data_IF_746173080834
#
_entry.id   IF_746173080834
#
_cell.length_a   1.000
_cell.length_b   1.000
_cell.length_c   1.000
_cell.angle_alpha   90.00
_cell.angle_beta   90.00
_cell.angle_gamma   90.00
#
_symmetry.space_group_name_H-M   'P 1'
#
loop_
_entity.id
_entity.type
_entity.pdbx_description
1 polymer ?
#
# COMPACT_ATOMS: atom_id res chain seq x y z
N UNK A 1 50.15 31.07 -26.88
CA UNK A 1 50.38 29.87 -26.02
C UNK A 1 48.73 29.69 -25.69
N UNK A 2 48.49 29.92 -24.65
CA UNK A 2 47.69 30.22 -24.08
C UNK A 2 46.42 29.78 -24.52
N UNK A 3 46.04 30.75 -25.29
CA UNK A 3 44.90 30.69 -26.20
C UNK A 3 44.88 28.96 -27.27
N UNK A 4 45.67 28.21 -27.55
CA UNK A 4 45.66 27.16 -28.33
C UNK A 4 45.52 26.04 -27.43
N UNK A 5 45.91 26.51 -26.07
CA UNK A 5 46.11 25.02 -25.03
C UNK A 5 44.21 25.35 -24.43
N UNK A 6 43.37 26.41 -24.54
CA UNK A 6 42.10 26.96 -24.13
C UNK A 6 41.18 26.15 -25.35
N UNK A 7 41.57 26.47 -27.13
CA UNK A 7 40.80 25.70 -27.43
C UNK A 7 41.17 24.58 -27.37
N UNK A 8 42.30 23.69 -27.67
CA UNK A 8 42.41 22.40 -27.44
C UNK A 8 41.74 21.44 -26.27
N UNK A 9 41.66 22.37 -25.17
CA UNK A 9 41.07 21.88 -23.96
C UNK A 9 39.49 22.22 -24.29
N UNK A 10 38.97 23.20 -25.43
CA UNK A 10 37.28 22.64 -25.59
C UNK A 10 36.97 22.38 -25.89
N UNK A 11 37.85 21.45 -27.27
CA UNK A 11 37.52 20.43 -27.92
C UNK A 11 37.39 19.19 -27.54
N UNK A 12 38.34 18.82 -26.76
CA UNK A 12 38.06 17.94 -25.67
C UNK A 12 37.01 17.99 -24.55
N UNK A 13 36.65 19.09 -24.13
CA UNK A 13 35.23 19.25 -23.33
C UNK A 13 33.73 18.41 -24.69
N UNK A 14 33.61 19.30 -25.41
CA UNK A 14 33.02 18.79 -26.09
C UNK A 14 32.79 17.67 -27.05
N UNK A 15 33.90 16.57 -27.25
CA UNK A 15 34.48 15.29 -27.48
C UNK A 15 33.87 14.50 -26.16
N UNK A 16 34.01 14.94 -25.48
CA UNK A 16 33.96 14.02 -23.83
C UNK A 16 31.88 14.40 -23.79
N UNK A 17 31.66 15.28 -23.75
CA UNK A 17 29.98 15.65 -24.18
C UNK A 17 29.66 14.88 -24.78
N UNK A 18 29.65 14.63 -26.27
CA UNK A 18 29.35 14.12 -27.20
C UNK A 18 29.17 12.42 -27.42
N UNK A 19 30.10 12.15 -26.35
CA UNK A 19 30.24 10.43 -26.23
C UNK A 19 29.26 10.12 -25.20
N UNK A 20 29.32 10.76 -24.81
CA UNK A 20 28.43 10.47 -23.04
C UNK A 20 26.82 10.87 -23.39
N UNK A 21 26.49 11.44 -23.98
CA UNK A 21 25.46 11.81 -24.83
C UNK A 21 25.22 10.67 -25.48
N UNK A 22 25.84 10.12 -26.35
CA UNK A 22 25.87 9.14 -27.29
C UNK A 22 25.59 7.74 -26.11
N UNK A 23 26.65 7.55 -25.69
CA UNK A 23 26.30 6.37 -24.52
C UNK A 23 25.37 6.02 -23.41
N UNK A 24 24.99 7.99 -22.73
CA UNK A 24 23.26 7.76 -22.16
C UNK A 24 22.40 7.55 -23.20
N UNK A 25 22.30 8.10 -24.65
CA UNK A 25 20.88 7.60 -25.40
C UNK A 25 21.33 6.56 -25.97
N UNK A 26 22.31 5.48 -25.99
CA UNK A 26 22.32 4.04 -26.30
C UNK A 26 21.86 3.29 -25.07
N UNK A 27 22.46 3.70 -23.93
CA UNK A 27 21.78 2.51 -22.80
C UNK A 27 20.64 2.98 -22.53
N UNK A 28 19.87 4.43 -23.12
CA UNK A 28 18.71 4.76 -22.22
C UNK A 28 17.99 5.03 -20.89
N UNK A 29 19.52 6.02 -20.55
CA UNK A 29 19.64 6.53 -19.09
C UNK A 29 19.23 8.16 -18.98
N UNK A 30 18.67 8.43 -20.37
CA UNK A 30 18.35 10.16 -20.53
C UNK A 30 16.98 9.79 -21.47
N UNK A 31 15.77 10.28 -20.75
CA UNK A 31 14.20 10.24 -21.21
C UNK A 31 14.26 11.39 -21.79
N UNK A 32 14.89 12.78 -21.73
CA UNK A 32 15.08 13.96 -22.52
C UNK A 32 14.62 13.64 -24.10
N UNK A 33 15.10 12.77 -24.88
CA UNK A 33 14.42 11.81 -26.43
C UNK A 33 13.39 11.19 -26.45
N UNK A 34 12.12 10.83 -25.23
CA UNK A 34 11.48 10.34 -25.47
C UNK A 34 10.21 11.20 -25.39
N UNK A 35 10.55 12.96 -25.21
CA UNK A 35 9.15 13.25 -25.29
C UNK A 35 8.13 13.14 -23.82
N UNK A 36 8.38 12.41 -22.58
CA UNK A 36 7.98 12.43 -21.82
C UNK A 36 7.63 13.24 -20.77
N UNK A 37 6.47 14.13 -21.40
CA UNK A 37 5.40 15.19 -20.87
C UNK A 37 5.31 14.85 -19.42
N UNK A 38 5.78 15.18 -18.96
CA UNK A 38 5.44 15.41 -16.92
C UNK A 38 4.20 16.10 -16.80
N UNK A 39 3.75 15.51 -16.52
CA UNK A 39 2.20 15.54 -15.42
C UNK A 39 1.35 15.37 -16.56
N UNK A 40 1.70 15.02 -17.68
CA UNK A 40 0.18 15.12 -18.77
C UNK A 40 -0.80 14.34 -18.26
N UNK A 41 -0.72 13.57 -17.75
CA UNK A 41 -1.78 12.47 -17.27
C UNK A 41 -2.31 13.30 -15.65
N UNK A 42 -1.50 14.42 -15.21
CA UNK A 42 -2.61 14.77 -13.86
C UNK A 42 -3.74 15.59 -14.15
N UNK A 43 -4.45 15.12 -13.23
CA UNK A 43 -5.74 15.71 -13.30
C UNK A 43 -6.85 15.08 -12.62
N UNK A 44 -8.50 15.45 -12.98
CA UNK A 44 -9.31 14.76 -12.53
C UNK A 44 -9.92 13.71 -13.28
N UNK A 45 -10.36 12.23 -12.98
CA UNK A 45 -10.84 11.40 -13.04
C UNK A 45 -12.26 10.73 -12.37
N UNK A 46 -12.91 10.18 -13.41
CA UNK A 46 -14.16 9.62 -12.74
C UNK A 46 -14.09 8.82 -11.18
N UNK A 47 -13.07 8.13 -11.68
CA UNK A 47 -13.00 6.86 -10.40
C UNK A 47 -11.51 6.36 -10.41
N UNK A 48 -11.19 5.88 -9.60
CA UNK A 48 -10.12 4.74 -9.45
C UNK A 48 -9.23 4.34 -10.41
N UNK A 49 -10.13 3.60 -10.96
CA UNK A 49 -9.67 2.87 -12.37
C UNK A 49 -9.15 3.41 -13.36
N UNK A 50 -10.32 4.46 -13.94
CA UNK A 50 -9.61 5.71 -14.82
C UNK A 50 -8.81 6.09 -14.70
N UNK A 51 -7.93 6.67 -13.44
CA UNK A 51 -6.64 7.29 -12.72
C UNK A 51 -5.86 6.52 -13.07
N UNK A 52 -5.97 4.91 -12.66
CA UNK A 52 -5.29 3.84 -13.00
C UNK A 52 -4.69 3.28 -14.10
N UNK A 53 -5.79 3.64 -14.94
CA UNK A 53 -5.08 3.27 -16.47
C UNK A 53 -4.79 4.64 -16.88
N UNK A 54 -5.27 5.37 -16.75
CA UNK A 54 -4.04 7.28 -17.46
C UNK A 54 -2.72 6.61 -17.12
N UNK A 55 -2.47 6.51 -15.94
CA UNK A 55 -1.06 5.84 -15.70
C UNK A 55 -0.59 4.90 -16.41
N UNK A 56 -1.12 4.16 -16.71
CA UNK A 56 -0.66 2.94 -17.69
C UNK A 56 -0.48 3.29 -19.07
N UNK A 57 -1.35 3.91 -19.63
CA UNK A 57 -1.58 4.83 -20.85
C UNK A 57 -0.35 5.18 -21.16
N UNK A 58 0.79 6.08 -19.96
CA UNK A 58 1.39 6.96 -19.88
C UNK A 58 2.56 6.38 -20.67
N UNK A 59 2.31 5.04 -20.14
CA UNK A 59 3.67 3.88 -20.56
C UNK A 59 4.06 3.33 -21.50
N UNK A 60 2.43 3.32 -22.37
CA UNK A 60 2.33 2.40 -23.25
C UNK A 60 2.97 2.35 -24.49
N UNK A 61 3.22 3.32 -25.50
CA UNK A 61 4.27 3.80 -26.39
C UNK A 61 5.36 3.66 -26.10
N UNK A 62 6.25 3.86 -24.97
CA UNK A 62 7.13 4.07 -24.88
C UNK A 62 8.07 3.25 -24.01
N UNK A 63 7.18 2.50 -22.97
CA UNK A 63 8.50 1.45 -21.95
C UNK A 63 7.71 -0.14 -22.66
N UNK A 64 8.71 -0.93 -23.02
CA UNK A 64 8.70 -2.46 -23.61
C UNK A 64 8.39 -3.35 -22.52
N UNK A 65 8.10 -3.15 -21.76
CA UNK A 65 7.63 -4.34 -20.35
C UNK A 65 7.27 -3.37 -19.30
N UNK A 66 6.23 -3.85 -18.63
CA UNK A 66 5.68 -3.03 -17.62
C UNK A 66 4.92 -3.98 -16.64
N UNK A 67 5.01 -3.60 -15.49
CA UNK A 67 5.08 -4.69 -14.15
C UNK A 67 4.55 -3.74 -13.12
N UNK A 68 3.24 -3.88 -11.76
CA UNK A 68 3.07 -2.91 -11.30
C UNK A 68 3.65 -3.47 -10.12
N UNK A 69 4.42 -2.48 -9.45
CA UNK A 69 5.34 -2.74 -8.34
C UNK A 69 5.16 -2.78 -6.91
N UNK A 70 3.90 -1.64 -6.64
CA UNK A 70 3.26 -1.22 -5.76
C UNK A 70 2.13 -0.56 -5.82
N UNK A 71 1.06 -0.91 -4.75
CA UNK A 71 -0.14 -0.05 -4.75
C UNK A 71 -0.30 0.15 -3.12
N UNK A 72 0.70 0.56 -2.64
CA UNK A 72 0.13 1.20 -0.89
C UNK A 72 -0.72 2.41 -0.61
N UNK A 73 -1.64 2.02 0.03
CA UNK A 73 -2.73 2.74 0.19
C UNK A 73 -2.71 3.36 1.87
N UNK A 74 -3.06 4.60 1.78
CA UNK A 74 -3.33 5.52 3.23
C UNK A 74 -4.68 6.29 3.10
N UNK A 75 -5.17 5.88 4.46
CA UNK A 75 -6.14 7.11 4.77
C UNK A 75 -5.70 8.37 5.02
N UNK A 76 -5.88 9.33 4.84
CA UNK A 76 -5.51 10.92 4.81
C UNK A 76 -6.28 11.39 6.17
N UNK A 77 -5.73 12.38 7.03
CA UNK A 77 -6.28 13.19 7.99
C UNK A 77 -7.88 13.78 7.97
N UNK A 78 -8.30 13.82 6.73
CA UNK A 78 -9.26 14.79 5.73
C UNK A 78 -10.42 13.86 5.79
N UNK A 79 -10.07 12.01 5.88
CA UNK A 79 -11.00 11.42 5.82
C UNK A 79 -10.44 10.52 4.05
N UNK A 80 -10.06 11.16 3.12
CA UNK A 80 -9.61 10.42 2.01
C UNK A 80 -8.69 9.44 1.57
N UNK A 81 -9.16 8.83 0.86
CA UNK A 81 -8.01 7.86 0.22
C UNK A 81 -7.21 8.04 -0.71
N UNK A 82 -5.89 7.84 -0.11
CA UNK A 82 -4.68 7.70 -0.89
C UNK A 82 -3.85 6.92 -1.33
N UNK A 83 -3.94 6.52 -3.14
CA UNK A 83 -2.92 5.51 -3.07
C UNK A 83 -1.75 6.08 -3.55
N UNK A 84 -1.11 5.59 -3.59
CA UNK A 84 0.41 5.57 -4.25
C UNK A 84 0.85 4.44 -5.21
N UNK A 85 1.27 4.36 -6.05
CA UNK A 85 0.95 3.71 -7.73
C UNK A 85 2.32 3.36 -8.20
N UNK A 86 3.04 2.13 -8.26
CA UNK A 86 4.30 2.38 -9.20
C UNK A 86 4.69 1.23 -10.37
N UNK A 87 4.60 1.94 -11.14
CA UNK A 87 5.22 1.01 -12.80
C UNK A 87 6.22 1.06 -12.39
N UNK A 88 7.20 -0.25 -13.68
CA UNK A 88 8.24 -0.15 -14.00
C UNK A 88 8.14 -0.06 -15.76
N UNK A 89 9.04 0.41 -16.12
CA UNK A 89 9.24 0.88 -17.66
C UNK A 89 10.43 0.35 -18.34
N UNK A 90 10.66 -0.60 -19.07
CA UNK A 90 11.78 -0.71 -19.66
C UNK A 90 12.33 0.17 -21.07
N UNK A 91 12.97 1.05 -21.00
CA UNK A 91 13.03 2.11 -22.04
C UNK A 91 14.62 1.37 -22.80
N UNK A 92 14.87 1.00 -23.79
CA UNK A 92 16.37 0.44 -24.63
C UNK A 92 17.49 -0.11 -23.10
N UNK A 93 18.52 -0.07 -22.65
CA UNK A 93 18.80 -1.17 -21.98
C UNK A 93 18.58 -0.67 -20.30
N UNK A 94 17.56 0.36 -20.25
CA UNK A 94 17.05 1.28 -18.62
C UNK A 94 15.79 1.01 -18.51
N UNK A 95 16.23 0.47 -17.04
CA UNK A 95 14.70 0.46 -16.40
C UNK A 95 13.99 1.90 -15.39
N UNK A 96 13.15 2.41 -15.10
CA UNK A 96 12.27 3.19 -14.42
C UNK A 96 11.52 2.53 -14.09
N UNK A 97 11.57 3.56 -12.94
CA UNK A 97 10.41 3.32 -11.88
C UNK A 97 9.82 4.98 -12.09
N UNK A 98 8.16 4.39 -12.81
CA UNK A 98 7.37 5.43 -12.88
C UNK A 98 6.19 5.54 -11.63
N UNK A 99 5.86 6.83 -10.81
CA UNK A 99 5.77 6.84 -9.53
C UNK A 99 4.19 7.72 -9.62
N UNK A 100 3.23 7.85 -9.44
CA UNK A 100 2.34 8.02 -8.95
C UNK A 100 1.59 8.27 -7.95
N UNK A 101 0.63 9.36 -7.62
CA UNK A 101 -0.58 9.20 -6.45
C UNK A 101 -1.84 9.72 -6.62
N UNK A 102 -2.92 8.63 -6.47
CA UNK A 102 -3.93 8.73 -6.84
C UNK A 102 -5.22 9.06 -5.72
N UNK A 103 -5.62 10.33 -5.53
CA UNK A 103 -6.17 10.59 -4.64
C UNK A 103 -7.77 10.57 -4.64
N UNK A 104 -8.73 9.53 -4.02
CA UNK A 104 -10.45 9.95 -3.68
C UNK A 104 -10.84 11.12 -3.47
N UNK A 105 -11.19 12.43 -3.80
CA UNK A 105 -11.76 13.10 -3.32
C UNK A 105 -12.93 13.07 -3.00
N UNK A 106 -13.94 12.42 -4.13
CA UNK A 106 -15.57 12.18 -3.54
C UNK A 106 -15.62 10.90 -4.15
N UNK A 107 -17.08 10.02 -3.88
CA UNK A 107 -17.46 8.99 -5.27
C UNK A 107 -17.33 9.49 -6.70
N UNK A 108 -17.13 10.62 -7.08
CA UNK A 108 -17.54 10.70 -8.35
C UNK A 108 -15.69 11.86 -8.51
N UNK A 109 -14.96 11.61 -8.13
CA UNK A 109 -14.05 12.21 -8.37
C UNK A 109 -12.51 12.05 -7.78
N UNK A 110 -11.72 11.91 -8.17
CA UNK A 110 -10.83 11.04 -7.99
C UNK A 110 -9.17 12.15 -9.15
N UNK A 111 -8.41 12.36 -7.96
CA UNK A 111 -6.95 13.52 -8.54
C UNK A 111 -6.09 12.11 -8.94
N UNK A 112 -5.46 12.32 -9.87
CA UNK A 112 -4.31 11.78 -10.03
C UNK A 112 -2.68 12.89 -9.97
N UNK A 113 -2.36 12.56 -9.83
CA UNK A 113 -0.85 13.43 -9.01
C UNK A 113 0.36 12.98 -8.94
N UNK A 114 1.41 13.48 -9.21
CA UNK A 114 2.85 12.85 -9.79
C UNK A 114 4.08 13.81 -8.73
N UNK A 115 4.71 12.97 -8.37
CA UNK A 115 6.01 13.79 -7.78
C UNK A 115 7.08 14.65 -8.62
N UNK A 116 7.72 14.94 -8.02
CA UNK A 116 8.38 16.08 -8.86
C UNK A 116 9.42 15.57 -10.16
N UNK A 117 10.06 14.13 -9.36
CA UNK A 117 10.95 13.19 -10.46
C UNK A 117 9.96 11.99 -10.54
N UNK A 118 8.75 11.85 -11.38
CA UNK A 118 7.90 10.61 -12.40
C UNK A 118 8.57 10.05 -12.06
N UNK A 119 9.89 9.42 -13.51
CA UNK A 119 10.53 8.70 -13.38
C UNK A 119 11.92 8.54 -12.94
N UNK A 120 12.28 7.37 -12.45
CA UNK A 120 12.77 7.40 -11.36
C UNK A 120 14.47 6.10 -12.29
N UNK A 121 15.00 6.47 -12.21
CA UNK A 121 16.05 5.62 -12.89
C UNK A 121 16.65 4.39 -11.98
N UNK A 122 16.13 3.21 -12.59
CA UNK A 122 16.54 1.77 -11.36
C UNK A 122 17.80 1.06 -11.59
N UNK A 123 17.45 0.95 -12.77
CA UNK A 123 18.58 -0.04 -13.69
C UNK A 123 19.82 0.40 -14.61
N UNK A 124 20.64 0.06 -15.57
CA UNK A 124 21.15 0.06 -16.31
C UNK A 124 21.70 -0.98 -16.98
N UNK A 125 21.31 -1.63 -18.16
CA UNK A 125 21.78 -2.93 -18.60
C UNK A 125 22.01 -3.99 -17.67
N UNK A 126 21.20 -4.22 -17.50
CA UNK A 126 20.62 -5.10 -16.32
C UNK A 126 21.29 -5.00 -14.46
N UNK A 127 21.82 -3.98 -14.34
CA UNK A 127 22.92 -3.22 -12.94
C UNK A 127 21.91 -2.37 -12.29
N UNK A 128 21.85 -2.59 -10.93
CA UNK A 128 20.98 -1.81 -10.28
C UNK A 128 22.13 -0.56 -9.69
N UNK A 129 20.91 0.56 -10.52
CA UNK A 129 22.22 1.77 -9.80
C UNK A 129 22.30 2.07 -8.45
N UNK A 130 23.41 2.73 -8.22
CA UNK A 130 23.34 2.87 -6.39
C UNK A 130 23.20 4.10 -6.12
N UNK A 131 21.82 4.36 -5.62
CA UNK A 131 21.44 5.09 -4.95
C UNK A 131 19.97 5.34 -4.27
N UNK A 132 20.00 6.93 -3.42
CA UNK A 132 18.85 6.95 -2.64
C UNK A 132 18.19 8.17 -3.18
N UNK A 133 17.05 8.20 -3.21
CA UNK A 133 16.04 9.58 -3.41
C UNK A 133 14.71 9.55 -2.43
N UNK A 134 14.59 10.50 -2.06
CA UNK A 134 12.81 10.68 -1.60
C UNK A 134 12.07 11.31 -2.71
N UNK A 135 11.00 10.43 -2.43
CA UNK A 135 9.48 11.29 -2.93
C UNK A 135 8.66 11.73 -1.53
N UNK A 136 8.03 13.08 -1.96
CA UNK A 136 7.38 13.47 -1.17
C UNK A 136 5.74 13.55 -1.69
N UNK A 137 5.04 13.17 -0.54
CA UNK A 137 3.08 12.82 -1.08
C UNK A 137 2.23 13.54 0.45
N UNK A 138 1.06 13.44 0.23
CA UNK A 138 -0.06 13.80 1.00
C UNK A 138 0.44 12.89 2.29
N UNK A 139 0.45 11.16 1.99
CA UNK A 139 1.04 11.18 2.80
C UNK A 139 2.06 10.92 3.86
N UNK A 140 3.03 11.22 3.48
CA UNK A 140 4.53 11.40 3.81
C UNK A 140 5.52 11.32 2.89
N UNK A 141 6.97 11.25 3.60
CA UNK A 141 7.89 11.17 2.66
C UNK A 141 8.15 9.30 2.55
N UNK A 142 8.99 8.91 1.21
CA UNK A 142 8.74 7.81 0.84
C UNK A 142 10.80 8.25 0.50
N UNK A 143 11.79 7.38 1.18
CA UNK A 143 12.72 7.09 1.32
C UNK A 143 13.20 5.80 0.88
N UNK A 144 14.20 5.98 -0.77
CA UNK A 144 14.23 4.76 -1.66
C UNK A 144 15.63 4.67 -1.69
N UNK A 145 16.02 3.61 -1.50
CA UNK A 145 17.54 3.37 -1.95
C UNK A 145 17.18 2.10 -2.73
N UNK A 146 18.25 1.62 -3.90
CA UNK A 146 18.48 0.74 -4.54
C UNK A 146 19.84 0.66 -4.76
N UNK A 147 20.37 -0.65 -4.40
CA UNK A 147 21.38 -1.82 -4.47
C UNK A 147 21.73 -2.51 -4.29
N UNK A 148 23.10 -3.18 -3.58
CA UNK A 148 23.59 -4.44 -2.79
C UNK A 148 22.25 -4.56 -2.12
N UNK A 149 21.42 -5.89 -1.83
CA UNK A 149 21.00 -6.36 -0.75
C UNK A 149 21.18 -6.90 -0.13
N UNK A 150 21.37 -6.87 1.60
CA UNK A 150 21.75 -7.82 2.54
C UNK A 150 20.47 -8.28 2.80
N UNK A 151 20.64 -9.59 3.14
CA UNK A 151 19.37 -10.50 4.55
C UNK A 151 18.55 -9.71 5.91
N UNK A 152 18.96 -8.62 5.90
CA UNK A 152 18.67 -7.77 7.05
C UNK A 152 17.55 -6.75 6.88
N UNK A 153 17.71 -6.95 5.20
CA UNK A 153 16.07 -5.84 4.94
C UNK A 153 14.82 -6.70 4.67
N UNK A 154 14.02 -5.98 5.54
CA UNK A 154 12.28 -6.65 5.41
C UNK A 154 11.67 -6.57 4.28
N UNK A 155 11.07 -7.81 4.08
CA UNK A 155 10.44 -7.91 2.77
C UNK A 155 9.24 -7.12 2.47
N UNK A 156 9.04 -6.67 3.46
CA UNK A 156 7.62 -5.74 3.29
C UNK A 156 8.05 -4.21 2.44
N UNK A 157 9.59 -4.05 2.79
CA UNK A 157 9.97 -2.88 2.12
C UNK A 157 10.89 -2.82 1.23
N UNK A 158 10.92 -3.94 0.03
CA UNK A 158 11.10 -4.43 -1.01
C UNK A 158 9.55 -3.65 -2.19
N UNK A 159 10.33 -3.08 -2.87
CA UNK A 159 9.86 -3.23 -4.17
C UNK A 159 9.96 -3.45 -5.52
N UNK A 160 11.35 -3.97 -5.63
CA UNK A 160 12.00 -4.82 -6.64
C UNK A 160 13.09 -5.70 -6.72
N UNK A 161 13.70 -6.82 -6.73
CA UNK A 161 15.06 -7.53 -6.86
C UNK A 161 15.10 -7.90 -8.15
N UNK A 162 16.10 -7.66 -8.37
CA UNK A 162 16.71 -8.71 -9.61
C UNK A 162 16.62 -10.20 -9.54
N UNK A 163 17.22 -11.27 -10.70
CA UNK A 163 16.73 -11.94 -11.20
C UNK A 163 17.23 -13.00 -9.76
N UNK A 164 18.65 -13.07 -8.93
CA UNK A 164 19.23 -13.44 -8.69
C UNK A 164 19.77 -12.83 -6.93
N UNK A 165 18.17 -12.21 -7.03
CA UNK A 165 18.04 -12.00 -5.49
C UNK A 165 19.29 -10.94 -4.80
N UNK A 166 20.25 -10.66 -5.81
CA UNK A 166 21.31 -9.90 -4.94
C UNK A 166 21.49 -8.60 -5.51
N UNK A 167 20.36 -7.88 -5.75
CA UNK A 167 20.49 -6.44 -5.60
C UNK A 167 18.64 -6.00 -5.40
N UNK A 168 18.47 -4.80 -4.79
CA UNK A 168 16.98 -4.96 -4.42
C UNK A 168 16.91 -3.00 -4.70
N UNK A 169 15.68 -2.57 -5.10
CA UNK A 169 15.05 -1.32 -4.56
C UNK A 169 14.14 -1.93 -3.14
N UNK A 170 14.36 -0.84 -2.25
CA UNK A 170 13.76 -0.65 -0.94
C UNK A 170 13.27 0.64 -1.00
N UNK A 171 12.03 0.99 -0.05
CA UNK A 171 11.49 1.96 0.53
C UNK A 171 11.14 2.12 2.07
N UNK A 172 11.55 2.49 2.78
CA UNK A 172 11.18 2.99 4.30
C UNK A 172 9.87 4.45 4.06
N UNK A 173 9.16 4.41 4.86
CA UNK A 173 7.94 5.54 4.42
C UNK A 173 7.98 6.08 6.08
N UNK A 174 8.38 7.66 6.27
CA UNK A 174 7.95 8.44 7.59
C UNK A 174 6.43 9.00 7.25
N UNK A 175 5.72 8.45 7.60
CA UNK A 175 4.16 9.16 7.75
C UNK A 175 4.14 10.30 8.22
N UNK A 176 3.04 10.99 7.80
CA UNK A 176 2.83 12.20 8.15
C UNK A 176 1.74 11.67 9.64
N UNK A 177 1.45 13.01 10.64
CA UNK A 177 0.48 13.12 11.80
C UNK A 177 -1.01 12.77 11.35
N UNK A 178 -1.60 11.41 12.08
CA UNK A 178 -3.22 11.65 11.83
C UNK A 178 -3.04 10.90 10.37
N UNK A 179 -1.80 10.20 9.55
CA UNK A 179 -2.20 9.59 8.48
C UNK A 179 -2.33 7.90 8.72
N UNK A 180 -3.04 7.35 8.00
CA UNK A 180 -2.82 5.88 8.30
C UNK A 180 -2.81 5.00 7.29
N UNK A 181 -1.80 4.19 6.97
CA UNK A 181 -1.36 2.92 6.41
C UNK A 181 -2.13 2.19 6.38
N UNK A 182 -2.59 1.51 5.10
CA UNK A 182 -3.15 0.13 5.16
C UNK A 182 -1.87 -1.23 4.45
N UNK A 183 -1.53 -2.29 5.07
CA UNK A 183 -0.44 -2.89 4.80
C UNK A 183 -1.14 -3.34 3.89
N UNK A 184 -0.27 -5.17 3.39
CA UNK A 184 -0.85 -5.75 2.18
C UNK A 184 -2.15 -7.00 2.92
N UNK A 185 -2.18 -6.72 4.45
CA UNK A 185 -3.35 -7.71 4.48
C UNK A 185 -4.76 -6.76 4.70
N UNK A 186 -4.60 -5.67 4.49
CA UNK A 186 -5.73 -4.67 4.89
C UNK A 186 -5.67 -3.53 5.93
N UNK A 187 -4.74 -4.01 7.29
CA UNK A 187 -4.72 -3.92 8.43
C UNK A 187 -4.26 -2.38 8.27
N UNK A 188 -5.17 -1.26 9.37
CA UNK A 188 -4.55 0.01 9.63
C UNK A 188 -3.66 0.08 10.48
N UNK A 189 -2.46 0.79 10.38
CA UNK A 189 -1.30 1.26 10.93
C UNK A 189 -1.07 3.02 11.20
N UNK A 190 -1.43 3.24 12.53
CA UNK A 190 -0.55 4.64 12.42
C UNK A 190 0.78 4.81 11.72
N UNK A 191 0.87 6.28 12.66
CA UNK A 191 2.48 6.82 12.01
C UNK A 191 3.32 5.57 12.40
N UNK A 192 3.08 5.23 14.03
CA UNK A 192 4.11 4.00 14.79
C UNK A 192 4.46 2.87 14.32
N UNK A 193 3.85 2.35 13.41
CA UNK A 193 3.28 1.37 13.22
C UNK A 193 2.73 0.32 13.72
N UNK A 194 1.78 0.94 14.99
CA UNK A 194 0.92 0.29 15.37
C UNK A 194 -0.67 0.21 15.15
N UNK A 195 -1.07 -1.32 14.74
CA UNK A 195 -2.66 -1.43 14.69
C UNK A 195 -3.81 -0.69 15.60
N UNK A 196 -4.01 0.10 14.36
CA UNK A 196 -5.57 1.12 15.11
C UNK A 196 -6.66 -0.24 15.68
N UNK A 197 -6.69 0.81 17.02
CA UNK A 197 -7.56 0.79 18.32
C UNK A 197 -7.30 -0.95 18.88
N UNK A 198 -6.43 -1.04 18.45
CA UNK A 198 -5.62 -2.40 19.68
C UNK A 198 -4.78 -1.69 20.65
N UNK A 199 -4.67 -0.53 21.19
CA UNK A 199 -3.97 -0.18 21.78
C UNK A 199 -5.30 0.58 23.09
N UNK A 200 -6.84 0.64 22.30
CA UNK A 200 -7.40 1.18 23.51
C UNK A 200 -7.96 0.32 24.62
N UNK A 201 -8.03 0.86 26.04
CA UNK A 201 -8.13 -0.18 26.74
C UNK A 201 -9.63 -0.92 26.86
N UNK A 202 -8.60 -1.58 27.49
CA UNK A 202 -10.47 -3.23 27.75
C UNK A 202 -11.13 -2.41 29.18
N UNK A 203 -12.39 -2.56 28.92
CA UNK A 203 -13.02 -2.29 30.32
C UNK A 203 -14.08 -3.37 30.39
N UNK A 204 -14.96 -3.24 31.59
CA UNK A 204 -15.65 -4.41 31.84
C UNK A 204 -17.16 -3.53 31.83
N UNK A 205 -17.59 -4.20 31.51
CA UNK A 205 -19.25 -4.02 31.63
C UNK A 205 -20.42 -5.03 31.99
N UNK A 206 -21.50 -4.32 32.40
CA UNK A 206 -22.74 -5.52 32.66
C UNK A 206 -23.57 -6.21 31.72
N UNK A 207 -23.35 -5.34 30.67
CA UNK A 207 -24.16 -5.45 29.37
C UNK A 207 -23.42 -5.81 28.15
N UNK A 208 -23.59 -6.66 26.89
CA UNK A 208 -22.77 -6.93 25.40
C UNK A 208 -23.18 -5.53 25.05
N UNK A 209 -24.15 -4.80 25.32
CA UNK A 209 -24.50 -4.05 24.58
C UNK A 209 -24.15 -2.48 24.95
N UNK A 210 -23.45 -2.49 26.03
CA UNK A 210 -23.04 -1.52 26.69
C UNK A 210 -21.40 -1.59 26.54
N UNK A 211 -21.23 -2.65 26.56
CA UNK A 211 -19.35 -3.10 26.16
C UNK A 211 -19.42 -2.96 24.53
N UNK A 212 -20.32 -3.13 23.65
CA UNK A 212 -20.28 -2.71 21.97
C UNK A 212 -20.55 -1.24 21.57
N UNK A 213 -21.53 -0.21 22.51
CA UNK A 213 -21.53 0.65 22.31
C UNK A 213 -20.56 1.58 22.88
N UNK A 214 -19.76 1.43 24.16
CA UNK A 214 -18.90 2.18 24.29
C UNK A 214 -17.28 1.77 23.69
N UNK A 215 -17.25 0.85 22.65
CA UNK A 215 -16.59 0.74 21.93
C UNK A 215 -16.50 1.19 20.47
N UNK A 216 -17.68 1.51 19.90
CA UNK A 216 -18.25 2.06 19.18
C UNK A 216 -18.19 3.52 18.69
N UNK A 217 -17.61 3.68 17.25
CA UNK A 217 -17.56 5.08 16.64
C UNK A 217 -18.55 5.34 15.77
N UNK A 218 -18.24 6.61 15.55
CA UNK A 218 -19.44 7.27 14.45
C UNK A 218 -18.83 6.89 13.24
N UNK A 219 -17.20 6.48 12.87
CA UNK A 219 -16.47 6.47 12.01
C UNK A 219 -16.55 4.82 11.43
N UNK A 220 -17.62 3.96 12.24
CA UNK A 220 -17.38 2.43 12.18
C UNK A 220 -18.56 1.85 10.82
N UNK A 221 -19.01 3.03 10.54
CA UNK A 221 -20.50 2.07 9.84
C UNK A 221 -21.77 1.62 10.16
N UNK A 222 -22.25 0.81 9.62
CA UNK A 222 -23.28 -0.24 9.43
C UNK A 222 -22.68 -1.34 10.64
N UNK A 223 -24.17 -1.69 11.14
CA UNK A 223 -23.34 -3.46 11.72
C UNK A 223 -23.43 -4.09 10.43
N UNK A 224 -22.80 -5.46 10.45
CA UNK A 224 -23.00 -6.37 9.45
C UNK A 224 -23.64 -7.63 9.80
N UNK A 225 -23.22 -7.49 11.41
CA UNK A 225 -23.51 -8.96 12.14
C UNK A 225 -22.73 -9.25 13.24
N UNK A 226 -22.50 -10.66 13.85
CA UNK A 226 -22.12 -10.74 14.97
C UNK A 226 -21.44 -11.93 15.23
N UNK A 227 -20.30 -12.70 14.62
CA UNK A 227 -20.12 -14.15 15.09
C UNK A 227 -19.44 -14.51 16.54
N UNK A 228 -20.54 -15.68 16.98
CA UNK A 228 -20.41 -15.84 18.73
C UNK A 228 -19.26 -16.87 18.32
N UNK A 229 -18.87 -17.28 19.48
CA UNK A 229 -17.80 -17.77 20.34
C UNK A 229 -18.30 -18.61 21.76
N UNK A 230 -17.52 -19.28 22.24
CA UNK A 230 -18.00 -20.05 23.43
C UNK A 230 -17.54 -18.62 25.03
N UNK A 231 -16.68 -18.36 24.47
CA UNK A 231 -16.03 -16.88 25.17
C UNK A 231 -16.07 -15.53 24.63
N UNK A 232 -16.43 -15.43 23.51
CA UNK A 232 -16.05 -14.22 22.53
C UNK A 232 -17.23 -13.95 21.64
N UNK A 233 -18.04 -12.88 21.07
CA UNK A 233 -18.26 -12.43 20.10
C UNK A 233 -17.73 -11.52 19.75
N UNK A 234 -17.66 -11.38 17.66
CA UNK A 234 -16.64 -10.63 17.57
C UNK A 234 -18.15 -9.83 16.59
N UNK A 235 -18.43 -8.56 16.81
CA UNK A 235 -19.20 -7.52 16.39
C UNK A 235 -18.52 -7.12 15.24
N UNK A 236 -19.33 -7.21 14.60
CA UNK A 236 -18.60 -6.72 12.67
C UNK A 236 -19.29 -5.42 12.20
N UNK A 237 -18.78 -4.46 11.88
CA UNK A 237 -19.08 -3.20 10.99
C UNK A 237 -18.32 -3.07 9.70
N UNK A 238 -19.25 -2.22 9.09
CA UNK A 238 -18.90 -1.96 7.46
C UNK A 238 -19.61 -0.43 7.58
N UNK A 239 -18.26 0.50 6.66
CA UNK A 239 -18.44 1.52 5.85
C UNK A 239 -17.66 1.41 4.76
N UNK A 240 -18.90 1.63 3.48
CA UNK A 240 -17.92 1.41 2.59
C UNK A 240 -18.06 3.49 2.04
N UNK A 241 -16.96 3.42 1.34
CA UNK A 241 -15.83 4.61 1.03
C UNK A 241 -15.75 4.18 -0.38
N UNK A 242 -16.22 5.17 -1.78
CA UNK A 242 -16.25 4.60 -2.90
C UNK A 242 -16.26 3.18 -3.42
N UNK A 243 -14.73 2.86 -3.80
CA UNK A 243 -14.13 1.69 -3.86
C UNK A 243 -13.28 0.85 -2.48
N UNK A 244 -13.82 1.60 -1.14
CA UNK A 244 -13.12 1.01 -0.16
C UNK A 244 -13.96 0.34 0.45
N UNK A 245 -14.12 -0.91 0.66
CA UNK A 245 -14.74 -1.36 2.50
C UNK A 245 -13.87 -1.49 3.30
N UNK A 246 -14.27 -0.52 3.94
CA UNK A 246 -13.54 -0.85 5.41
C UNK A 246 -14.53 -1.61 6.33
N UNK A 247 -13.71 -2.71 7.15
CA UNK A 247 -13.91 -3.31 8.05
C UNK A 247 -13.83 -2.90 9.61
N UNK A 248 -14.84 -3.15 10.48
CA UNK A 248 -14.42 -2.84 12.12
C UNK A 248 -14.48 -3.82 12.53
N UNK A 249 -13.76 -4.80 13.22
CA UNK A 249 -14.09 -5.85 14.12
C UNK A 249 -13.76 -5.82 15.58
N UNK A 250 -14.81 -5.50 16.66
CA UNK A 250 -14.90 -5.21 18.14
C UNK A 250 -15.24 -6.81 18.54
N UNK A 251 -13.50 -7.10 19.24
CA UNK A 251 -14.09 -8.58 20.23
C UNK A 251 -14.00 -8.24 21.00
N UNK A 252 -15.58 -8.51 21.78
CA UNK A 252 -16.29 -8.57 22.92
C UNK A 252 -15.91 -10.24 23.85
N UNK A 253 -15.29 -9.69 25.16
CA UNK A 253 -15.32 -11.08 25.61
C UNK A 253 -15.74 -11.36 26.88
N UNK A 254 -16.27 -12.27 27.32
CA UNK A 254 -17.22 -13.13 27.81
C UNK A 254 -16.81 -13.42 29.99
N UNK A 255 -16.34 -13.40 30.60
CA UNK A 255 -15.79 -13.73 31.28
C UNK A 255 -16.47 -13.44 32.85
N UNK A 256 -16.31 -13.92 33.70
CA UNK A 256 -17.05 -14.14 35.15
C UNK A 256 -18.60 -13.02 35.06
N UNK A 257 -19.61 -13.54 33.83
CA UNK A 257 -20.54 -12.68 34.11
C UNK A 257 -20.16 -11.26 33.44
N UNK A 258 -19.60 -10.77 33.22
CA UNK A 258 -18.89 -9.45 32.80
C UNK A 258 -18.62 -9.49 31.28
N UNK A 259 -18.90 -8.45 30.71
CA UNK A 259 -18.82 -8.21 28.91
C UNK A 259 -17.53 -7.13 28.96
N UNK A 260 -16.08 -7.64 28.30
CA UNK A 260 -15.06 -6.65 27.76
C UNK A 260 -14.92 -6.60 26.75
N UNK A 261 -14.64 -5.01 26.02
CA UNK A 261 -14.41 -4.39 25.55
C UNK A 261 -13.55 -3.11 25.09
N UNK A 262 -13.32 -3.04 24.18
CA UNK A 262 -12.53 -1.32 24.12
C UNK A 262 -11.20 -1.62 22.69
N UNK A 263 -10.68 -2.64 23.08
CA UNK A 263 -9.73 -3.05 21.33
C UNK A 263 -10.73 -3.40 20.32
N UNK A 264 -10.49 -2.80 19.54
CA UNK A 264 -11.02 -3.21 17.84
C UNK A 264 -9.90 -3.65 16.75
N UNK A 265 -10.11 -3.52 15.73
CA UNK A 265 -9.61 -3.69 14.66
C UNK A 265 -10.01 -3.19 13.53
N UNK A 266 -9.19 -2.81 12.69
CA UNK A 266 -9.63 -2.16 11.35
C UNK A 266 -9.09 -2.39 9.85
N UNK A 267 -9.99 -2.55 9.61
CA UNK A 267 -9.16 -3.59 7.43
C UNK A 267 -9.81 -2.74 6.44
N UNK A 268 -8.85 -2.28 5.15
CA UNK A 268 -9.83 -1.80 4.14
C UNK A 268 -9.55 -2.87 2.72
N UNK A 269 -10.67 -3.36 2.29
CA UNK A 269 -10.09 -3.86 1.37
C UNK A 269 -10.65 -2.90 -0.19
N UNK A 270 -10.15 -3.13 -1.35
CA UNK A 270 -11.11 -2.13 -2.23
C UNK A 270 -11.82 -3.45 -3.26
N UNK A 271 -12.80 -3.14 -3.32
CA UNK A 271 -13.79 -3.65 -3.99
C UNK A 271 -13.48 -4.35 -5.45
N UNK A 272 -13.97 -6.05 -5.63
CA UNK A 272 -13.59 -6.18 -6.60
C UNK A 272 -12.15 -7.03 -7.06
N UNK A 273 -11.16 -6.64 -5.74
CA UNK A 273 -10.10 -7.03 -5.59
C UNK A 273 -9.91 -8.70 -4.89
N UNK A 274 -8.95 -9.86 -5.63
CA UNK A 274 -9.23 -11.04 -4.34
C UNK A 274 -8.19 -10.83 -2.89
N UNK A 275 -9.52 -11.08 -2.59
CA UNK A 275 -8.74 -11.14 -1.12
C UNK A 275 -8.82 -12.51 -0.27
N UNK A 276 -7.79 -12.72 0.44
CA UNK A 276 -7.48 -14.31 0.96
C UNK A 276 -6.18 -13.90 1.85
N UNK A 277 -6.92 -13.11 3.46
CA UNK A 277 -6.04 -12.65 4.22
C UNK A 277 -6.42 -13.12 6.11
N UNK A 278 -5.62 -13.22 6.59
CA UNK A 278 -5.89 -13.80 7.88
C UNK A 278 -4.23 -12.86 8.91
N UNK A 279 -5.45 -12.92 10.19
CA UNK A 279 -4.54 -12.46 11.32
C UNK A 279 -4.68 -12.84 12.34
N UNK A 280 -3.40 -13.24 13.25
CA UNK A 280 -3.62 -13.59 14.53
C UNK A 280 -3.87 -12.59 15.67
N UNK A 281 -4.15 -12.17 16.23
CA UNK A 281 -4.86 -11.27 17.59
C UNK A 281 -4.90 -12.20 18.61
N UNK A 282 -4.58 -11.23 19.99
CA UNK A 282 -4.75 -12.09 21.44
C UNK A 282 -5.55 -10.63 22.05
N UNK A 283 -6.78 -10.84 22.69
CA UNK A 283 -7.81 -9.99 23.34
C UNK A 283 -7.82 -10.47 24.63
N UNK A 284 -7.41 -9.71 25.91
CA UNK A 284 -7.91 -10.49 27.51
C UNK A 284 -7.00 -11.76 27.42
N UNK A 285 -6.15 -12.36 26.93
CA UNK A 285 -5.28 -13.48 26.89
C UNK A 285 -6.31 -14.74 26.06
N UNK A 286 -6.93 -14.42 25.51
CA UNK A 286 -7.99 -15.30 24.61
C UNK A 286 -7.08 -14.76 23.20
N UNK A 287 -6.69 -16.15 22.08
CA UNK A 287 -6.01 -15.82 21.02
C UNK A 287 -7.44 -16.11 20.14
N UNK A 288 -7.57 -15.30 18.53
CA UNK A 288 -8.42 -15.80 17.66
C UNK A 288 -7.47 -15.27 16.90
N UNK A 289 -7.70 -16.22 15.32
CA UNK A 289 -7.65 -15.63 13.74
C UNK A 289 -8.91 -15.18 13.66
N UNK A 290 -9.07 -13.57 12.66
CA UNK A 290 -9.58 -13.24 11.58
C UNK A 290 -9.35 -13.27 10.44
N UNK A 291 -10.03 -13.98 9.30
CA UNK A 291 -10.41 -14.37 7.75
C UNK A 291 -10.92 -13.71 7.41
N UNK A 292 -10.85 -12.46 5.98
CA UNK A 292 -11.44 -12.46 4.87
C UNK A 292 -11.10 -13.16 3.56
N UNK A 293 -12.13 -13.56 2.53
CA UNK A 293 -11.78 -14.05 1.88
C UNK A 293 -13.48 -13.33 0.62
N UNK A 294 -12.54 -12.72 -0.37
CA UNK A 294 -13.07 -12.06 -1.84
C UNK A 294 -12.80 -12.89 -2.84
N UNK A 295 -13.69 -13.19 -3.67
CA UNK A 295 -12.95 -13.65 -4.83
C UNK A 295 -11.90 -14.59 -5.29
N UNK A 296 -12.11 -16.02 -4.40
CA UNK A 296 -11.05 -16.28 -4.11
C UNK A 296 -11.19 -17.84 -5.01
N UNK A 297 -10.08 -18.70 -5.85
CA UNK A 297 -10.67 -19.97 -6.82
C UNK A 297 -11.11 -20.98 -5.49
N UNK A 298 -10.58 -21.07 -3.97
CA UNK A 298 -11.29 -22.05 -3.23
C UNK A 298 -11.58 -21.63 -2.04
N UNK A 299 -12.91 -20.71 -1.69
CA UNK A 299 -13.26 -20.16 -0.61
C UNK A 299 -13.17 -21.77 0.37
N UNK A 300 -12.07 -21.50 1.95
CA UNK A 300 -12.16 -22.40 2.89
C UNK A 300 -13.55 -21.92 3.88
N UNK A 301 -14.26 -22.62 4.11
CA UNK A 301 -15.38 -22.48 5.19
C UNK A 301 -14.67 -22.98 6.42
N UNK A 302 -15.28 -21.87 7.14
CA UNK A 302 -14.72 -21.70 8.51
C UNK A 302 -16.24 -22.40 9.45
N UNK A 303 -15.89 -22.80 10.85
CA UNK A 303 -17.32 -23.14 11.58
C UNK A 303 -17.96 -21.85 11.99
N UNK A 304 -17.31 -20.97 11.98
CA UNK A 304 -17.59 -19.49 12.66
C UNK A 304 -17.58 -18.48 11.24
N UNK A 305 -18.84 -18.21 10.10
CA UNK A 305 -18.54 -17.33 10.06
C UNK A 305 -19.66 -16.37 9.40
N UNK A 306 -19.61 -14.91 9.06
CA UNK A 306 -20.59 -14.74 8.18
C UNK A 306 -20.31 -13.87 7.17
N UNK A 307 -20.81 -14.17 5.99
CA UNK A 307 -20.97 -13.18 4.69
C UNK A 307 -21.89 -12.10 4.86
N UNK A 308 -20.88 -11.41 4.08
CA UNK A 308 -21.57 -9.45 3.83
C UNK A 308 -20.99 -9.69 2.18
N UNK A 309 -22.06 -9.33 0.96
CA UNK A 309 -22.30 -9.03 -0.15
C UNK A 309 -20.90 -10.25 -0.33
N UNK A 310 -20.31 -10.19 -1.25
CA UNK A 310 -19.37 -11.34 -1.75
C UNK A 310 -18.14 -11.54 -0.78
N UNK A 311 -17.97 -10.97 0.39
CA UNK A 311 -16.97 -10.74 1.46
C UNK A 311 -17.20 -11.89 2.45
N UNK A 312 -16.15 -13.24 2.58
CA UNK A 312 -16.57 -14.16 3.82
C UNK A 312 -15.49 -13.57 4.44
N UNK A 313 -16.16 -13.61 6.04
CA UNK A 313 -14.95 -13.26 7.45
C UNK A 313 -15.53 -14.27 8.51
N UNK A 314 -14.06 -15.22 8.78
CA UNK A 314 -14.28 -16.21 9.16
C UNK A 314 -13.64 -15.99 10.66
N UNK A 315 -13.68 -16.25 11.87
CA UNK A 315 -12.96 -16.16 13.03
C UNK A 315 -12.75 -17.60 13.70
N UNK A 316 -11.38 -18.04 14.04
CA UNK A 316 -11.08 -18.99 14.40
C UNK A 316 -10.72 -18.73 16.14
N UNK A 317 -11.18 -19.28 17.27
CA UNK A 317 -10.91 -18.97 18.26
C UNK A 317 -10.40 -19.96 18.85
N UNK A 318 -8.69 -19.77 19.39
CA UNK A 318 -7.46 -20.75 19.43
C UNK A 318 -8.32 -21.33 20.99
N UNK A 319 -8.57 -22.80 20.62
CA UNK A 319 -8.74 -24.07 22.05
C UNK A 319 -10.12 -24.55 21.46
N UNK A 320 -10.99 -23.50 20.66
CA UNK A 320 -12.43 -23.86 20.48
C UNK A 320 -12.96 -24.94 18.99
N UNK A 321 -11.81 -24.76 17.81
CA UNK A 321 -12.34 -25.30 16.82
C UNK A 321 -11.05 -26.75 16.54
N UNK A 322 -10.98 -27.35 17.83
CA UNK A 322 -9.88 -28.38 17.53
C UNK A 322 -10.78 -29.62 18.31
N UNK A 323 -12.38 -29.68 18.03
CA UNK A 323 -13.29 -30.37 18.53
C UNK A 323 -13.71 -31.11 17.32
N UNK A 324 -13.14 -32.18 16.97
CA UNK A 324 -13.69 -32.90 16.04
C UNK A 324 -15.10 -33.21 16.10
#
# INVERSE_FOLDING_TARGET
MMKKILLVLFIVFLAVGAIRDTKDYVLGNDLTDLEVESGLYSGQYLDYEEASSAMSDAMDEKFSVKANHADRTFKLPNGHYYAWKMMDGDYKRSQYLYTGFIENISKDTTELTFPENEFNLVSVNGKFEQKTWDIKSKAGVHHFQSGAFSKATKLEDRIMTNDDESEVVTVATELKDGVIQMNEKGIWLNKANNKVGMNEPMKAFDTEEAAVSAATQEVFGKSVGVIKSKNMNFHIYQNKVDAFNEYTVIPVRLKEQQYYAGQYERFTFIADTVVDTHTEEAVEGITYKLHFQHDVDKLKRYKKQLKDGHMYIGVEVRGEDYGK
#
